data_IF_021049581225
#
_entry.id   IF_021049581225
#
_cell.length_a   1.000
_cell.length_b   1.000
_cell.length_c   1.000
_cell.angle_alpha   90.00
_cell.angle_beta   90.00
_cell.angle_gamma   90.00
#
_symmetry.space_group_name_H-M   'P 1'
#
loop_
_entity.id
_entity.type
_entity.pdbx_description
1 polymer ?
#
# COMPACT_ATOMS: atom_id res chain seq x y z
N UNK A 1 43.33 59.96 15.45
CA UNK A 1 42.16 59.27 15.89
C UNK A 1 41.98 58.09 14.74
N UNK A 2 41.43 56.86 14.98
CA UNK A 2 41.86 55.37 14.49
C UNK A 2 40.48 54.49 14.68
N UNK A 3 40.03 54.66 13.41
CA UNK A 3 38.48 53.77 13.10
C UNK A 3 38.85 52.65 12.32
N UNK A 4 38.36 51.71 13.05
CA UNK A 4 38.34 50.09 13.48
C UNK A 4 37.15 50.03 12.12
N UNK A 5 37.82 49.01 11.15
CA UNK A 5 37.51 48.69 9.62
C UNK A 5 36.82 47.50 10.24
N UNK A 6 35.30 47.07 10.50
CA UNK A 6 34.79 45.83 10.90
C UNK A 6 34.05 45.59 9.33
N UNK A 7 34.72 43.91 8.62
CA UNK A 7 34.46 43.40 7.86
C UNK A 7 33.56 42.58 7.92
N UNK A 8 31.86 42.53 7.66
CA UNK A 8 31.75 41.56 7.58
C UNK A 8 31.30 40.03 6.73
N UNK A 9 31.96 38.88 7.23
CA UNK A 9 31.48 37.65 6.10
C UNK A 9 30.28 37.39 6.45
N UNK A 10 29.62 36.96 4.95
CA UNK A 10 28.62 36.03 4.62
C UNK A 10 28.81 34.85 4.87
N UNK A 11 28.06 34.25 5.92
CA UNK A 11 27.61 32.93 6.09
C UNK A 11 26.64 32.33 4.88
N UNK A 12 27.35 31.36 3.93
CA UNK A 12 26.17 30.96 3.01
C UNK A 12 25.74 29.55 3.70
N UNK A 13 24.35 29.64 4.09
CA UNK A 13 23.61 28.41 4.88
C UNK A 13 22.98 27.59 3.50
N UNK A 14 23.90 26.69 2.80
CA UNK A 14 23.45 25.23 2.00
C UNK A 14 22.25 24.97 3.07
N UNK A 15 21.04 25.14 2.28
CA UNK A 15 19.57 24.58 2.87
C UNK A 15 19.89 23.34 1.66
N UNK A 16 20.09 21.68 2.50
CA UNK A 16 20.02 20.65 2.09
C UNK A 16 18.76 20.13 2.39
N UNK A 17 18.26 20.20 0.66
CA UNK A 17 16.93 19.58 0.26
C UNK A 17 16.97 17.81 0.34
N UNK A 18 17.00 17.78 1.28
CA UNK A 18 16.63 16.28 1.62
C UNK A 18 15.39 16.03 0.08
N UNK A 19 15.92 15.19 -0.49
CA UNK A 19 14.90 14.63 -1.64
C UNK A 19 14.03 13.81 -0.99
N UNK A 20 12.61 14.14 -1.12
CA UNK A 20 11.77 13.04 -0.92
C UNK A 20 11.88 11.80 -1.23
N UNK A 21 11.49 10.87 -0.23
CA UNK A 21 11.90 9.29 -1.04
C UNK A 21 10.91 9.24 -2.00
N UNK A 22 11.91 8.92 -3.25
CA UNK A 22 11.08 8.31 -4.38
C UNK A 22 10.22 7.36 -4.15
N UNK A 23 8.87 7.76 -4.46
CA UNK A 23 7.68 6.76 -4.55
C UNK A 23 7.92 5.33 -5.10
N UNK A 24 7.85 4.92 -4.95
CA UNK A 24 8.38 3.20 -5.03
C UNK A 24 7.16 3.14 -5.95
N UNK A 25 8.01 2.65 -6.97
CA UNK A 25 7.49 2.39 -8.96
C UNK A 25 7.00 0.72 -8.57
N UNK A 26 7.72 -0.14 -8.09
CA UNK A 26 7.21 -1.67 -7.71
C UNK A 26 7.10 -2.17 -6.27
N UNK A 27 6.71 -2.44 -5.54
CA UNK A 27 6.08 -2.65 -4.43
C UNK A 27 5.18 -4.09 -4.01
N UNK A 28 5.50 -4.30 -2.47
CA UNK A 28 4.53 -5.02 -1.98
C UNK A 28 3.83 -4.33 -1.21
N UNK A 29 2.43 -4.86 -1.09
CA UNK A 29 1.42 -4.68 0.01
C UNK A 29 2.01 -5.24 1.29
N UNK A 30 1.36 -4.84 2.41
CA UNK A 30 1.71 -5.82 3.81
C UNK A 30 0.92 -4.83 4.71
N UNK A 31 0.12 -5.42 5.84
CA UNK A 31 -0.64 -4.64 6.54
C UNK A 31 -0.18 -4.60 7.49
N UNK A 32 -0.01 -3.42 8.56
CA UNK A 32 0.95 -3.06 9.87
C UNK A 32 -0.38 -2.23 10.77
N UNK A 33 -0.09 -2.87 12.37
CA UNK A 33 -0.51 -1.78 13.33
C UNK A 33 -0.38 -0.40 13.53
N UNK A 34 0.61 0.22 12.46
CA UNK A 34 1.36 1.25 12.45
C UNK A 34 1.02 2.32 11.34
N UNK A 35 0.84 3.68 11.44
CA UNK A 35 0.20 4.57 10.86
C UNK A 35 1.42 5.40 9.97
N UNK A 36 2.48 4.96 10.56
CA UNK A 36 3.49 5.82 10.26
C UNK A 36 4.16 5.60 8.44
N UNK A 37 4.31 6.29 7.57
CA UNK A 37 4.62 5.31 6.07
C UNK A 37 6.13 5.09 6.59
N UNK A 38 5.87 3.91 6.00
CA UNK A 38 7.23 2.79 6.23
C UNK A 38 7.87 2.06 5.05
N UNK A 39 9.18 1.74 4.54
CA UNK A 39 9.05 1.27 3.40
C UNK A 39 9.82 0.01 3.45
N UNK A 40 10.68 -0.08 4.78
CA UNK A 40 11.31 -1.43 5.07
C UNK A 40 10.37 -2.32 6.63
N UNK A 41 9.43 -3.60 5.61
CA UNK A 41 8.79 -4.20 6.42
C UNK A 41 9.32 -4.95 7.46
N UNK A 42 10.40 -4.63 8.27
CA UNK A 42 11.42 -5.24 9.04
C UNK A 42 11.30 -4.15 10.24
N UNK A 43 11.13 -3.36 9.78
CA UNK A 43 10.85 -2.14 10.54
C UNK A 43 9.37 -1.55 10.98
N UNK A 44 8.74 -2.32 10.48
CA UNK A 44 7.13 -2.29 10.87
C UNK A 44 6.72 -3.45 11.93
N UNK A 45 5.34 -3.22 12.80
CA UNK A 45 5.32 -3.96 13.75
C UNK A 45 3.83 -5.04 13.37
N UNK A 46 3.71 -5.91 13.75
CA UNK A 46 2.37 -6.89 13.41
C UNK A 46 2.13 -7.03 12.32
N UNK A 47 3.28 -7.23 11.04
CA UNK A 47 3.35 -7.04 9.65
C UNK A 47 2.41 -8.00 9.49
N UNK A 48 1.69 -8.21 8.36
CA UNK A 48 1.25 -9.21 7.25
C UNK A 48 0.75 -9.25 6.03
N UNK A 49 1.79 -10.53 5.74
CA UNK A 49 1.64 -10.29 4.10
C UNK A 49 0.34 -10.24 3.18
N UNK A 50 0.36 -9.70 1.99
CA UNK A 50 -0.59 -9.66 1.26
C UNK A 50 -0.88 -10.74 0.31
N UNK A 51 -1.61 -11.43 -0.26
CA UNK A 51 -2.05 -11.89 -1.66
C UNK A 51 -3.37 -12.10 -2.18
N UNK A 52 -3.36 -12.13 -3.56
CA UNK A 52 -4.45 -12.16 -4.14
C UNK A 52 -5.50 -13.55 -3.64
N UNK A 53 -6.30 -13.36 -4.02
CA UNK A 53 -7.25 -14.34 -3.37
C UNK A 53 -9.30 -14.38 -3.89
N UNK A 54 -9.68 -15.63 -4.85
CA UNK A 54 -10.91 -15.53 -5.00
C UNK A 54 -11.82 -16.55 -4.36
N UNK A 55 -12.66 -16.11 -3.40
CA UNK A 55 -13.56 -17.30 -2.04
C UNK A 55 -14.43 -17.31 -3.14
N UNK A 56 -15.16 -16.41 -4.03
CA UNK A 56 -16.64 -16.82 -4.59
C UNK A 56 -16.30 -17.14 -5.96
N UNK A 57 -14.81 -17.62 -6.74
CA UNK A 57 -15.23 -17.84 -8.26
C UNK A 57 -15.59 -16.92 -9.44
N UNK A 58 -15.32 -15.60 -8.53
CA UNK A 58 -15.90 -14.51 -9.52
C UNK A 58 -15.00 -13.95 -9.97
N UNK A 59 -14.93 -12.61 -11.23
CA UNK A 59 -14.12 -11.91 -11.79
C UNK A 59 -13.21 -11.50 -11.00
N UNK A 60 -13.62 -10.77 -9.91
CA UNK A 60 -12.75 -9.79 -8.97
C UNK A 60 -12.41 -10.48 -7.95
N UNK A 61 -10.48 -10.47 -7.94
CA UNK A 61 -9.78 -11.24 -6.98
C UNK A 61 -9.85 -10.49 -5.73
N UNK A 62 -9.44 -10.53 -4.27
CA UNK A 62 -9.52 -9.60 -3.04
C UNK A 62 -8.16 -9.82 -2.76
N UNK A 63 -8.09 -9.00 -1.83
CA UNK A 63 -6.58 -8.85 -0.88
C UNK A 63 -6.35 -9.40 0.18
N UNK A 64 -6.00 -10.41 0.42
CA UNK A 64 -6.12 -11.23 1.71
C UNK A 64 -4.70 -11.08 2.89
N UNK A 65 -4.81 -11.20 3.76
CA UNK A 65 -3.91 -12.11 4.46
C UNK A 65 -3.14 -12.83 4.23
N UNK A 66 -1.99 -13.30 4.55
CA UNK A 66 -1.11 -14.31 4.48
C UNK A 66 -0.15 -14.74 5.43
N UNK A 67 -0.15 -15.87 6.13
CA UNK A 67 0.94 -16.52 7.06
C UNK A 67 2.30 -16.06 6.74
N UNK A 68 3.46 -15.97 7.73
CA UNK A 68 4.35 -16.00 7.03
C UNK A 68 4.89 -17.02 6.20
N UNK A 69 5.58 -17.25 5.33
CA UNK A 69 6.58 -18.72 4.85
C UNK A 69 5.84 -18.88 2.98
N UNK A 70 5.00 -18.46 2.64
CA UNK A 70 4.01 -18.28 1.33
C UNK A 70 5.31 -17.74 0.57
N UNK A 71 5.69 -18.30 -0.62
CA UNK A 71 6.71 -17.86 -1.46
C UNK A 71 6.79 -17.13 -2.65
N UNK A 72 5.57 -16.29 -2.78
CA UNK A 72 4.96 -15.68 -3.63
C UNK A 72 4.20 -14.73 -2.87
N UNK A 73 4.55 -13.18 -2.94
CA UNK A 73 3.99 -12.06 -2.50
C UNK A 73 3.13 -11.36 -4.16
N UNK A 74 2.25 -10.62 -4.78
CA UNK A 74 2.23 -9.90 -5.96
C UNK A 74 2.75 -8.77 -5.77
N UNK A 75 4.16 -8.07 -6.67
CA UNK A 75 4.28 -7.00 -6.70
C UNK A 75 2.73 -5.98 -7.46
N UNK A 76 2.86 -4.79 -6.97
CA UNK A 76 2.26 -3.56 -6.96
C UNK A 76 3.16 -2.67 -7.78
N UNK A 77 2.05 -1.85 -8.55
CA UNK A 77 2.48 -0.68 -9.29
C UNK A 77 1.40 -0.02 -8.61
N UNK A 78 1.69 1.11 -8.94
CA UNK A 78 0.40 3.16 -8.73
C UNK A 78 0.66 3.39 -9.96
N UNK A 79 -0.73 3.57 -10.53
CA UNK A 79 -1.00 4.66 -11.53
C UNK A 79 -2.21 5.29 -11.94
N UNK A 80 -2.59 6.67 -12.03
CA UNK A 80 -3.87 7.04 -12.07
C UNK A 80 -4.74 6.78 -11.19
N UNK A 81 -4.46 6.21 -9.39
CA UNK A 81 -5.09 5.99 -8.24
C UNK A 81 -5.28 4.46 -8.41
N UNK A 82 -4.83 4.08 -9.16
CA UNK A 82 -5.42 2.41 -9.35
C UNK A 82 -3.81 1.83 -8.92
N UNK A 83 -3.92 0.59 -8.48
CA UNK A 83 -3.19 -0.52 -8.30
C UNK A 83 -3.22 -1.72 -9.32
N UNK A 84 -1.55 -1.86 -9.92
CA UNK A 84 -1.97 -2.87 -10.78
C UNK A 84 -0.99 -4.09 -10.60
N UNK A 85 -1.24 -5.35 -10.84
CA UNK A 85 -0.33 -6.45 -10.40
C UNK A 85 -0.94 -7.70 -11.30
N UNK A 86 0.16 -8.34 -11.63
CA UNK A 86 -0.05 -9.53 -12.23
C UNK A 86 -0.52 -11.08 -11.78
N UNK A 87 -1.21 -11.56 -11.93
CA UNK A 87 -1.91 -13.01 -11.51
C UNK A 87 -2.12 -13.81 -12.60
N UNK A 88 -2.07 -15.28 -12.14
CA UNK A 88 -2.93 -16.14 -12.83
C UNK A 88 -4.66 -16.09 -13.37
N UNK A 89 -4.52 -16.43 -14.43
CA UNK A 89 -6.03 -16.61 -14.38
C UNK A 89 -6.93 -17.41 -13.84
N UNK A 90 -8.22 -17.53 -13.83
CA UNK A 90 -9.55 -18.86 -13.47
C UNK A 90 -8.44 -20.24 -13.92
N UNK A 91 -8.40 -20.55 -12.70
CA UNK A 91 -8.05 -22.14 -12.52
C UNK A 91 -6.46 -22.07 -12.60
N UNK A 92 -5.56 -20.99 -13.00
CA UNK A 92 -3.96 -21.15 -13.54
C UNK A 92 -3.78 -20.83 -14.81
N UNK A 93 -4.76 -21.06 -15.65
CA UNK A 93 -4.96 -20.94 -17.25
C UNK A 93 -4.33 -19.18 -17.52
N UNK A 94 -3.53 -19.12 -18.20
CA UNK A 94 -2.51 -17.96 -18.28
C UNK A 94 -2.13 -16.70 -17.59
N UNK A 95 -1.73 -15.80 -17.72
CA UNK A 95 -0.96 -14.46 -16.87
C UNK A 95 -2.05 -12.97 -17.13
N UNK A 96 -2.62 -12.38 -16.50
CA UNK A 96 -3.19 -11.44 -16.88
C UNK A 96 -3.03 -10.10 -15.45
N UNK A 97 -3.35 -9.03 -16.20
CA UNK A 97 -2.89 -7.82 -15.49
C UNK A 97 -4.38 -7.54 -14.32
N UNK A 98 -4.12 -7.70 -13.37
CA UNK A 98 -5.64 -6.63 -12.48
C UNK A 98 -5.40 -5.45 -11.86
N UNK A 99 -6.29 -4.82 -12.22
CA UNK A 99 -6.38 -3.60 -11.72
C UNK A 99 -7.67 -3.43 -10.26
N UNK A 100 -7.09 -2.39 -9.32
CA UNK A 100 -7.58 -2.21 -8.42
C UNK A 100 -8.91 -1.13 -9.09
N UNK A 101 -10.51 -1.79 -8.70
CA UNK A 101 -11.68 -0.67 -8.91
C UNK A 101 -11.44 0.21 -8.00
N UNK A 102 -12.31 1.68 -8.16
CA UNK A 102 -12.02 2.42 -7.05
C UNK A 102 -12.97 1.78 -5.54
N UNK A 103 -12.27 2.76 -4.82
CA UNK A 103 -12.53 1.63 -3.47
C UNK A 103 -13.20 2.75 -2.68
N UNK A 104 -14.69 1.54 -2.50
CA UNK A 104 -15.83 2.30 -1.82
C UNK A 104 -15.88 1.72 0.00
N UNK A 105 -16.22 3.06 0.76
CA UNK A 105 -16.42 2.36 1.97
C UNK A 105 -17.32 1.08 1.91
N UNK A 106 -16.94 0.72 3.34
CA UNK A 106 -17.82 -0.73 3.53
C UNK A 106 -17.97 -2.13 2.56
N UNK A 107 -16.74 -1.74 1.82
CA UNK A 107 -16.30 -2.90 0.87
C UNK A 107 -14.47 -3.59 0.85
N UNK A 108 -14.31 -4.72 0.30
CA UNK A 108 -13.43 -5.06 -0.26
C UNK A 108 -12.34 -4.52 -1.05
N UNK A 109 -11.20 -4.25 -0.57
CA UNK A 109 -10.42 -4.35 -1.86
C UNK A 109 -10.57 -5.47 -3.11
N UNK A 110 -11.18 -4.36 -4.14
CA UNK A 110 -11.02 -5.60 -5.14
C UNK A 110 -10.11 -5.04 -6.45
N UNK A 111 -9.94 -6.06 -7.49
CA UNK A 111 -9.02 -5.99 -8.41
C UNK A 111 -9.48 -6.70 -9.51
N UNK A 112 -9.41 -6.31 -10.74
CA UNK A 112 -10.75 -6.95 -12.25
C UNK A 112 -9.28 -7.06 -13.52
N UNK A 113 -9.44 -8.37 -14.22
CA UNK A 113 -8.76 -8.76 -15.37
C UNK A 113 -9.30 -7.25 -16.22
N UNK A 114 -9.57 -6.19 -16.06
CA UNK A 114 -9.93 -5.36 -17.11
C UNK A 114 -9.61 -3.91 -16.48
N UNK A 115 -9.20 -2.95 -18.02
CA UNK A 115 -8.93 -1.43 -17.50
C UNK A 115 -10.25 -1.16 -16.64
N UNK A 116 -9.63 0.02 -15.36
CA UNK A 116 -10.24 0.34 -14.87
C UNK A 116 -10.26 2.22 -15.04
N UNK A 117 -11.77 3.03 -14.39
CA UNK A 117 -11.22 4.13 -14.44
C UNK A 117 -9.78 4.68 -13.53
N UNK A 118 -9.87 5.85 -13.57
CA UNK A 118 -9.06 6.64 -12.45
C UNK A 118 -9.41 6.34 -11.40
N UNK A 119 -8.55 5.84 -10.56
CA UNK A 119 -9.17 5.53 -9.11
C UNK A 119 -9.05 6.20 -8.09
N UNK A 120 -8.61 5.90 -7.07
CA UNK A 120 -8.57 6.35 -5.74
C UNK A 120 -7.99 6.67 -4.37
N UNK A 121 -6.56 5.64 -5.01
CA UNK A 121 -5.71 4.98 -4.31
C UNK A 121 -4.49 5.79 -4.49
N UNK A 122 -3.92 6.59 -3.17
CA UNK A 122 -2.55 7.42 -3.38
C UNK A 122 -1.27 6.76 -2.20
N UNK A 123 -0.26 7.41 -2.50
CA UNK A 123 0.65 7.16 -1.28
C UNK A 123 1.00 8.27 -0.35
N UNK A 124 0.42 8.11 0.73
CA UNK A 124 1.51 8.96 1.93
C UNK A 124 2.82 9.16 2.17
N UNK A 125 3.63 9.97 2.83
CA UNK A 125 4.84 10.08 2.48
C UNK A 125 5.37 8.95 1.63
N UNK A 126 5.25 8.12 0.62
CA UNK A 126 5.54 7.61 -0.52
C UNK A 126 5.58 6.13 0.20
N UNK A 127 4.52 5.31 1.15
CA UNK A 127 4.74 4.33 1.41
C UNK A 127 3.61 4.02 1.94
N UNK A 128 2.69 4.40 2.60
CA UNK A 128 1.32 4.09 3.12
C UNK A 128 0.00 4.76 2.01
N UNK A 129 -0.50 3.36 1.98
CA UNK A 129 -2.02 3.40 0.96
C UNK A 129 -2.94 4.15 1.66
N UNK A 130 -3.15 4.97 1.06
CA UNK A 130 -4.59 6.43 1.33
C UNK A 130 -5.78 5.93 0.11
N UNK A 131 -6.76 6.35 0.86
CA UNK A 131 -8.10 6.43 -0.15
C UNK A 131 -8.43 7.86 -0.26
N UNK A 132 -8.95 8.61 -1.40
CA UNK A 132 -9.35 9.76 -1.39
C UNK A 132 -8.51 10.67 0.03
N UNK A 133 -7.33 10.35 0.09
CA UNK A 133 -6.63 11.14 0.91
C UNK A 133 -5.99 10.56 2.26
N UNK A 134 -7.28 9.56 2.65
CA UNK A 134 -7.37 8.88 3.95
C UNK A 134 -6.40 7.60 4.35
N UNK A 135 -5.96 7.70 5.06
CA UNK A 135 -4.94 6.13 5.63
C UNK A 135 -5.71 5.55 6.74
N UNK A 136 -6.30 5.91 7.60
CA UNK A 136 -7.12 5.28 8.84
C UNK A 136 -8.15 4.60 8.47
N UNK A 137 -8.80 4.71 7.15
CA UNK A 137 -10.05 3.38 6.91
C UNK A 137 -9.67 2.31 6.66
N UNK A 138 -8.40 2.00 6.70
CA UNK A 138 -8.15 0.57 6.08
C UNK A 138 -8.94 -0.76 6.93
N UNK A 139 -8.87 -2.01 7.24
CA UNK A 139 -9.61 -2.67 7.53
C UNK A 139 -9.74 -4.13 7.62
N UNK A 140 -9.25 -4.93 8.38
CA UNK A 140 -9.25 -6.23 8.41
C UNK A 140 -10.13 -6.99 8.42
N UNK A 141 -10.95 -7.85 7.63
CA UNK A 141 -12.47 -8.23 8.25
C UNK A 141 -11.82 -10.06 7.69
N UNK A 142 -12.99 -10.53 8.74
CA UNK A 142 -13.14 -11.95 8.92
C UNK A 142 -14.05 -12.56 7.18
N UNK A 143 -13.69 -13.32 5.92
CA UNK A 143 -14.06 -13.77 5.16
C UNK A 143 -14.35 -15.11 5.32
N UNK A 144 -14.54 -15.44 4.03
CA UNK A 144 -14.59 -17.34 3.68
C UNK A 144 -13.65 -17.54 3.49
N UNK A 145 -13.52 -19.00 4.05
CA UNK A 145 -12.66 -19.71 3.90
C UNK A 145 -11.90 -19.69 5.16
N UNK A 146 -12.03 -19.03 6.01
CA UNK A 146 -11.50 -18.77 7.44
C UNK A 146 -10.20 -17.83 6.78
N UNK A 147 -10.13 -17.02 5.81
CA UNK A 147 -9.47 -15.76 5.19
C UNK A 147 -9.88 -14.49 5.92
N UNK A 148 -8.80 -13.83 6.08
CA UNK A 148 -9.15 -12.57 6.48
C UNK A 148 -8.38 -11.42 5.47
N UNK A 149 -9.70 -10.80 5.05
CA UNK A 149 -9.54 -9.87 3.89
C UNK A 149 -8.87 -9.00 3.77
N UNK A 150 -8.68 -7.64 3.22
CA UNK A 150 -8.21 -6.05 3.55
C UNK A 150 -9.80 -5.25 3.14
N UNK A 151 -10.47 -4.52 3.70
CA UNK A 151 -11.51 -3.84 3.53
C UNK A 151 -11.34 -2.33 3.71
N UNK A 152 -11.96 -1.11 2.80
CA UNK A 152 -11.83 0.03 3.29
C UNK A 152 -13.12 0.57 4.01
N UNK A 153 -13.25 0.69 4.99
CA UNK A 153 -14.08 1.89 6.53
C UNK A 153 -15.06 0.27 6.65
N UNK A 154 -14.25 -1.03 6.65
CA UNK A 154 -14.85 -1.90 7.28
C UNK A 154 -15.89 -1.83 8.66
N UNK A 155 -17.07 -2.48 8.40
CA UNK A 155 -17.81 -1.86 9.90
C UNK A 155 -18.47 -3.73 10.36
N UNK A 156 -18.23 -3.81 11.91
CA UNK A 156 -18.58 -5.46 12.01
C UNK A 156 -17.32 -5.67 13.38
N UNK A 157 -17.99 -6.31 14.41
CA UNK A 157 -17.29 -6.93 15.63
C UNK A 157 -16.56 -7.99 14.69
N UNK A 158 -16.05 -8.41 13.61
CA UNK A 158 -15.35 -9.07 13.11
C UNK A 158 -13.92 -8.42 12.03
N UNK A 159 -13.86 -6.98 12.31
CA UNK A 159 -13.26 -5.84 11.67
C UNK A 159 -12.48 -5.09 12.50
N UNK A 160 -10.98 -5.86 11.81
CA UNK A 160 -10.10 -4.71 12.78
C UNK A 160 -9.23 -3.73 12.37
N UNK A 161 -9.04 -2.74 12.70
CA UNK A 161 -8.17 -1.15 11.93
C UNK A 161 -7.25 -1.92 11.51
N UNK A 162 -6.38 -1.51 10.47
CA UNK A 162 -5.09 -1.43 9.65
C UNK A 162 -4.57 -0.83 9.57
N UNK A 163 -3.56 -0.75 8.78
CA UNK A 163 -2.74 0.46 7.83
C UNK A 163 -1.79 -0.83 6.99
N UNK A 164 -2.07 0.21 5.75
CA UNK A 164 -1.45 -0.68 4.26
C UNK A 164 -0.23 0.00 4.12
N UNK A 165 0.64 -0.94 3.71
CA UNK A 165 2.21 -0.15 3.46
C UNK A 165 2.57 -0.78 2.00
N UNK A 166 3.32 0.26 1.39
CA UNK A 166 3.72 -0.33 -0.14
C UNK A 166 5.42 -0.44 0.45
N UNK A 167 5.80 -1.67 0.52
CA UNK A 167 7.35 -2.10 1.41
C UNK A 167 7.64 -2.33 0.34
N UNK A 168 9.32 -2.42 -0.23
CA UNK A 168 10.32 -2.59 -1.08
C UNK A 168 10.85 -3.70 -0.73
N UNK A 169 10.69 -4.28 0.37
CA UNK A 169 10.81 -6.02 0.92
C UNK A 169 9.89 -6.78 1.64
N UNK A 170 9.73 -8.16 1.43
CA UNK A 170 8.95 -8.98 2.11
C UNK A 170 8.91 -9.15 3.58
N UNK A 171 8.10 -9.68 4.35
CA UNK A 171 8.09 -9.37 5.83
C UNK A 171 8.56 -10.86 6.58
N UNK A 172 9.75 -11.08 5.64
CA UNK A 172 10.22 -12.53 6.26
C UNK A 172 12.22 -12.45 6.23
#
# INVERSE_FOLDING_TARGET
MRSSIFHLVPLLAATLCAAAPLEPTNFLLVTSNQSSPNYNSSDLQVVSATSLFDPYYQPALLLRLIGPGYGSLPNFTLTSGTLHTTASGPHGVGQYEYNSTVVAGGAELQFLASQQPQGNIALEGGYLVTVDGESDGWTVCDSKLSSRTLWWKGVGGNCTQTWLHAVTKAPY
#
